data_IF_399223188764
#
_entry.id   IF_399223188764
#
_cell.length_a   1.000
_cell.length_b   1.000
_cell.length_c   1.000
_cell.angle_alpha   90.00
_cell.angle_beta   90.00
_cell.angle_gamma   90.00
#
_symmetry.space_group_name_H-M   'P 1'
#
loop_
_entity.id
_entity.type
_entity.pdbx_description
1 polymer ?
#
# COMPACT_ATOMS: atom_id res chain seq x y z
N UNK A 1 36.12 -3.75 1.44
CA UNK A 1 35.93 -5.29 0.67
C UNK A 1 34.36 -5.65 0.62
N UNK A 2 33.82 -5.55 -0.80
CA UNK A 2 32.87 -5.35 -1.17
C UNK A 2 31.51 -6.20 -1.24
N UNK A 3 31.01 -6.99 -0.47
CA UNK A 3 30.28 -8.54 -0.22
C UNK A 3 29.40 -8.22 -1.46
N UNK A 4 29.73 -8.46 -2.82
CA UNK A 4 28.97 -8.77 -3.68
C UNK A 4 27.73 -10.19 -3.09
N UNK A 5 26.80 -10.10 -3.16
CA UNK A 5 25.50 -10.92 -3.08
C UNK A 5 25.60 -12.18 -4.05
N UNK A 6 25.66 -13.44 -3.55
CA UNK A 6 25.94 -14.41 -4.28
C UNK A 6 25.02 -14.05 -5.06
N UNK A 7 24.83 -14.88 -6.33
CA UNK A 7 23.87 -15.04 -6.92
C UNK A 7 22.00 -15.47 -7.12
N UNK A 8 23.00 -16.96 -5.93
CA UNK A 8 21.71 -17.24 -5.31
C UNK A 8 21.00 -16.56 -4.31
N UNK A 9 21.67 -15.87 -3.28
CA UNK A 9 21.56 -15.16 -2.32
C UNK A 9 20.32 -13.71 -3.03
N UNK A 10 20.73 -12.76 -4.53
CA UNK A 10 19.91 -12.64 -4.63
C UNK A 10 18.69 -12.93 -5.18
N UNK A 11 18.84 -14.39 -6.24
CA UNK A 11 17.02 -14.33 -6.17
C UNK A 11 16.27 -15.34 -5.41
N UNK A 12 17.23 -15.64 -3.89
CA UNK A 12 16.52 -15.85 -3.06
C UNK A 12 15.56 -14.24 -2.30
N UNK A 13 15.85 -13.43 -2.30
CA UNK A 13 15.62 -12.19 -1.88
C UNK A 13 14.49 -11.60 -3.44
N UNK A 14 14.47 -11.93 -4.42
CA UNK A 14 13.95 -11.36 -5.81
C UNK A 14 12.50 -12.39 -5.19
N UNK A 15 12.66 -13.56 -5.35
CA UNK A 15 11.34 -14.96 -4.93
C UNK A 15 10.59 -14.38 -3.70
N UNK A 16 10.92 -14.01 -2.68
CA UNK A 16 10.94 -13.74 -1.48
C UNK A 16 10.03 -12.83 -1.62
N UNK A 17 10.30 -11.44 -2.37
CA UNK A 17 9.36 -9.90 -2.35
C UNK A 17 8.30 -10.44 -3.83
N UNK A 18 8.65 -11.32 -4.28
CA UNK A 18 7.22 -11.84 -5.50
C UNK A 18 6.62 -12.75 -4.76
N UNK A 19 6.52 -13.65 -4.48
CA UNK A 19 5.49 -14.43 -3.57
C UNK A 19 4.54 -14.00 -2.68
N UNK A 20 5.20 -12.90 -1.77
CA UNK A 20 4.63 -12.08 -0.68
C UNK A 20 3.46 -11.06 -1.25
N UNK A 21 4.02 -10.47 -2.08
CA UNK A 21 3.06 -9.63 -3.21
C UNK A 21 2.21 -10.19 -3.96
N UNK A 22 2.25 -11.34 -4.20
CA UNK A 22 1.57 -12.17 -5.37
C UNK A 22 0.85 -12.92 -4.57
N UNK A 23 0.90 -13.60 -2.67
CA UNK A 23 0.08 -13.44 -1.99
C UNK A 23 -1.03 -12.24 -0.75
N UNK A 24 -0.16 -11.18 -1.39
CA UNK A 24 -0.85 -10.02 -0.58
C UNK A 24 -2.44 -9.26 -1.83
N UNK A 25 -2.05 -9.52 -2.73
CA UNK A 25 -2.88 -8.86 -3.64
C UNK A 25 -3.71 -9.82 -4.29
N UNK A 26 -3.67 -11.74 -4.18
CA UNK A 26 -4.58 -12.19 -4.81
C UNK A 26 -5.90 -12.20 -3.66
N UNK A 27 -5.73 -11.67 -2.37
CA UNK A 27 -6.70 -11.39 -1.29
C UNK A 27 -6.77 -9.94 -1.70
N UNK A 28 -6.42 -8.70 -1.58
CA UNK A 28 -6.83 -7.53 -1.50
C UNK A 28 -7.64 -7.34 -2.76
N UNK A 29 -7.19 -7.41 -3.93
CA UNK A 29 -7.72 -6.66 -5.08
C UNK A 29 -9.60 -7.59 -5.26
N UNK A 30 -9.18 -8.96 -4.83
CA UNK A 30 -10.79 -9.80 -4.80
C UNK A 30 -12.06 -9.44 -3.32
N UNK A 31 -11.15 -9.15 -2.51
CA UNK A 31 -12.09 -9.20 -1.32
C UNK A 31 -13.45 -8.07 -1.11
N UNK A 32 -13.39 -7.09 -2.28
CA UNK A 32 -14.38 -6.24 -2.57
C UNK A 32 -15.51 -7.05 -2.90
N UNK A 33 -15.29 -7.35 -3.90
CA UNK A 33 -16.17 -8.67 -4.61
C UNK A 33 -16.75 -9.79 -3.87
N UNK A 34 -15.49 -10.43 -2.98
CA UNK A 34 -16.30 -11.17 -2.30
C UNK A 34 -17.40 -11.02 -1.69
N UNK A 35 -17.10 -9.73 -0.61
CA UNK A 35 -17.77 -9.12 0.07
C UNK A 35 -19.35 -9.24 -0.33
N UNK A 36 -19.25 -8.60 -1.24
CA UNK A 36 -20.54 -8.24 -2.37
C UNK A 36 -20.69 -9.30 -2.77
N UNK A 37 -20.53 -9.94 -3.28
CA UNK A 37 -21.10 -11.47 -3.67
C UNK A 37 -21.54 -12.59 -2.66
N UNK A 38 -21.13 -12.36 -1.38
CA UNK A 38 -21.77 -12.93 -0.16
C UNK A 38 -22.37 -11.46 0.33
N UNK A 39 -23.06 -10.79 -0.27
CA UNK A 39 -23.77 -9.93 1.16
C UNK A 39 -23.55 -9.14 2.47
N UNK A 40 -22.27 -9.07 2.05
CA UNK A 40 -21.80 -8.12 3.12
C UNK A 40 -20.91 -6.73 3.05
N UNK A 41 -21.98 -6.22 2.43
CA UNK A 41 -21.77 -4.69 1.74
C UNK A 41 -21.51 -3.63 3.02
N UNK A 42 -22.41 -4.44 4.36
CA UNK A 42 -22.25 -3.26 4.97
C UNK A 42 -21.12 -3.13 6.00
N UNK A 43 -20.36 -4.44 6.07
CA UNK A 43 -19.15 -4.41 6.62
C UNK A 43 -17.57 -3.86 5.35
N UNK A 44 -17.60 -3.87 4.42
CA UNK A 44 -17.12 -3.78 3.71
C UNK A 44 -15.73 -2.53 3.85
N UNK A 45 -16.46 -1.05 4.04
CA UNK A 45 -15.42 -0.14 4.19
C UNK A 45 -14.67 -0.42 5.72
N UNK A 46 -15.82 -1.45 6.36
CA UNK A 46 -14.68 -1.39 8.07
C UNK A 46 -13.85 -2.97 7.61
N UNK A 47 -13.89 -3.45 6.83
CA UNK A 47 -12.79 -4.54 6.47
C UNK A 47 -11.61 -4.06 6.00
N UNK A 48 -12.11 -3.44 5.29
CA UNK A 48 -10.61 -2.77 4.61
C UNK A 48 -10.01 -1.59 5.61
N UNK A 49 -10.56 -0.79 6.28
CA UNK A 49 -10.19 0.14 7.22
C UNK A 49 -9.29 -0.71 9.11
N UNK A 50 -10.11 -2.21 8.74
CA UNK A 50 -9.02 -2.75 9.79
C UNK A 50 -7.23 -2.81 8.83
N UNK A 51 -6.91 -2.69 7.68
CA UNK A 51 -5.58 -2.25 7.64
C UNK A 51 -5.02 -1.00 8.05
N UNK A 52 -5.68 -0.30 8.30
CA UNK A 52 -5.47 1.18 8.74
C UNK A 52 -5.76 1.05 9.73
N UNK A 53 -6.22 0.44 10.71
CA UNK A 53 -6.21 0.51 12.34
C UNK A 53 -4.73 -0.88 12.68
N UNK A 54 -4.36 -1.96 12.04
CA UNK A 54 -3.25 -2.39 12.02
C UNK A 54 -2.09 -1.70 11.68
N UNK A 55 -1.74 -0.40 10.84
CA UNK A 55 -0.95 0.28 10.78
C UNK A 55 -0.22 1.44 11.87
N UNK A 56 -1.60 0.90 12.81
CA UNK A 56 -1.04 2.06 13.99
C UNK A 56 -0.66 1.17 15.31
N UNK A 57 -1.21 -0.38 15.08
CA UNK A 57 -1.06 -1.31 15.98
C UNK A 57 0.25 -2.21 15.67
N UNK A 58 0.48 -2.58 14.38
CA UNK A 58 1.67 -3.77 14.33
C UNK A 58 2.82 -3.49 14.84
N UNK A 59 3.45 -2.28 13.94
CA UNK A 59 5.02 -2.21 14.09
C UNK A 59 4.99 -1.17 15.61
N UNK A 60 4.53 -1.28 16.52
CA UNK A 60 4.41 -1.48 18.07
C UNK A 60 4.59 -2.44 18.38
N UNK A 61 4.16 -4.04 18.05
CA UNK A 61 4.12 -5.16 18.78
C UNK A 61 5.24 -5.82 17.70
N UNK A 62 5.34 -6.04 16.55
CA UNK A 62 5.80 -7.02 15.85
C UNK A 62 7.59 -6.26 15.33
N UNK A 63 7.33 -4.94 15.15
CA UNK A 63 8.54 -4.40 14.83
C UNK A 63 9.81 -4.56 16.27
N UNK A 64 9.18 -4.22 17.67
CA UNK A 64 9.94 -4.38 19.05
C UNK A 64 10.14 -5.78 19.38
N UNK A 65 9.59 -7.17 18.60
CA UNK A 65 9.89 -8.40 18.78
C UNK A 65 11.22 -8.32 17.87
N UNK A 66 10.95 -8.35 16.59
CA UNK A 66 12.25 -8.20 15.63
C UNK A 66 13.40 -7.67 15.94
N UNK A 67 13.39 -6.64 16.32
CA UNK A 67 15.15 -6.16 16.80
C UNK A 67 15.37 -6.42 18.34
N UNK A 68 14.89 -6.93 18.64
CA UNK A 68 15.48 -7.40 20.40
C UNK A 68 15.52 -9.04 20.57
N UNK A 69 14.58 -9.84 20.17
CA UNK A 69 14.94 -11.36 20.96
C UNK A 69 14.73 -12.05 19.51
N UNK A 70 14.23 -12.39 18.18
CA UNK A 70 14.20 -12.91 17.62
C UNK A 70 14.36 -12.71 16.31
N UNK A 71 14.97 -13.26 15.26
CA UNK A 71 16.03 -13.15 13.86
C UNK A 71 14.50 -13.35 13.18
N UNK A 72 15.12 -12.09 12.52
CA UNK A 72 13.73 -11.19 11.56
C UNK A 72 12.91 -12.47 10.85
N UNK A 73 14.23 -13.18 10.01
CA UNK A 73 13.63 -14.55 8.98
C UNK A 73 12.56 -15.33 10.10
N UNK A 74 12.55 -15.55 11.70
CA UNK A 74 11.93 -16.43 12.16
C UNK A 74 10.59 -15.51 12.24
N UNK A 75 10.22 -14.15 13.00
CA UNK A 75 9.55 -13.44 12.79
C UNK A 75 8.66 -13.10 11.70
N UNK A 76 9.00 -12.97 10.50
CA UNK A 76 8.58 -13.53 9.39
C UNK A 76 7.90 -14.47 8.57
N UNK A 77 8.33 -15.81 9.20
CA UNK A 77 7.69 -17.23 8.77
C UNK A 77 6.32 -17.22 10.10
N UNK A 78 6.85 -17.06 11.34
CA UNK A 78 5.69 -17.31 12.34
C UNK A 78 4.07 -16.10 11.61
N UNK A 79 4.57 -14.89 11.13
CA UNK A 79 3.72 -13.94 10.65
C UNK A 79 3.13 -14.24 9.35
N UNK A 80 3.95 -15.07 8.67
CA UNK A 80 3.27 -15.73 7.35
C UNK A 80 2.26 -16.82 7.80
N UNK A 81 2.94 -17.57 8.73
CA UNK A 81 1.83 -18.75 9.27
C UNK A 81 0.48 -18.35 10.03
N UNK A 82 1.13 -17.24 10.59
CA UNK A 82 -0.87 -16.86 11.13
C UNK A 82 -1.55 -16.14 9.97
N UNK A 83 -0.78 -14.92 9.12
CA UNK A 83 -1.49 -14.94 8.07
C UNK A 83 -2.21 -15.87 7.33
N UNK A 84 -1.52 -16.69 6.99
CA UNK A 84 -2.16 -18.00 6.03
C UNK A 84 -3.64 -18.35 7.15
N UNK A 85 -2.94 -18.93 8.58
CA UNK A 85 -4.39 -19.42 9.26
C UNK A 85 -5.97 -18.50 9.12
N UNK A 86 -5.32 -17.32 9.79
CA UNK A 86 -6.59 -16.22 9.75
C UNK A 86 -7.46 -15.85 8.50
N UNK A 87 -6.36 -15.84 7.49
CA UNK A 87 -6.84 -15.85 5.73
C UNK A 87 -7.91 -17.08 5.71
N UNK A 88 -7.33 -18.20 5.88
CA UNK A 88 -8.12 -19.50 5.47
C UNK A 88 -9.31 -19.26 6.61
N UNK A 89 -9.10 -18.81 7.72
CA UNK A 89 -10.35 -18.77 8.81
C UNK A 89 -11.20 -17.30 8.29
N UNK A 90 -11.12 -16.65 7.45
CA UNK A 90 -12.09 -15.99 7.02
C UNK A 90 -12.88 -16.33 5.58
N UNK A 91 -11.83 -16.70 4.98
CA UNK A 91 -12.29 -17.69 4.01
C UNK A 91 -13.64 -18.62 4.47
N UNK A 92 -13.44 -19.74 5.33
CA UNK A 92 -14.42 -20.45 5.98
C UNK A 92 -15.18 -19.37 6.11
N UNK A 93 -14.93 -18.60 6.93
CA UNK A 93 -16.49 -17.90 7.77
C UNK A 93 -17.21 -17.38 6.81
N UNK A 94 -16.60 -16.75 5.36
CA UNK A 94 -17.23 -16.08 4.82
C UNK A 94 -17.77 -17.12 3.96
N UNK A 95 -17.60 -18.49 3.12
CA UNK A 95 -17.80 -19.56 2.72
C UNK A 95 -19.12 -20.04 3.48
N UNK A 96 -19.69 -20.12 4.90
CA UNK A 96 -20.32 -21.20 5.65
C UNK A 96 -21.10 -19.43 6.08
N UNK A 97 -21.65 -18.04 5.64
CA UNK A 97 -22.09 -17.08 6.03
C UNK A 97 -22.56 -17.17 7.61
N UNK A 98 -21.39 -17.09 8.06
CA UNK A 98 -20.90 -16.78 9.52
C UNK A 98 -21.24 -15.21 9.82
N UNK A 99 -21.69 -14.79 11.09
CA UNK A 99 -22.29 -13.82 11.56
C UNK A 99 -21.10 -12.44 11.17
N UNK A 100 -21.33 -11.82 10.28
CA UNK A 100 -20.53 -10.23 9.88
C UNK A 100 -20.00 -9.85 10.63
N UNK A 101 -20.27 -9.97 12.55
CA UNK A 101 -19.10 -9.11 13.06
C UNK A 101 -17.80 -10.25 13.38
N UNK A 102 -17.74 -11.37 13.56
CA UNK A 102 -17.20 -12.13 13.51
C UNK A 102 -15.94 -12.31 12.00
N UNK A 103 -16.68 -12.00 11.20
CA UNK A 103 -15.64 -12.47 9.61
C UNK A 103 -15.04 -10.68 10.12
N UNK A 104 -15.71 -9.75 10.23
CA UNK A 104 -14.77 -8.14 10.59
C UNK A 104 -13.78 -8.56 11.39
N UNK A 105 -13.83 -9.30 12.58
CA UNK A 105 -12.77 -9.41 13.44
C UNK A 105 -11.74 -10.21 13.15
N UNK A 106 -11.91 -11.56 12.20
CA UNK A 106 -11.20 -12.07 11.67
C UNK A 106 -10.41 -11.78 11.01
N UNK A 107 -10.99 -10.28 9.69
CA UNK A 107 -10.51 -9.30 8.71
C UNK A 107 -9.43 -8.96 9.70
N UNK A 108 -9.39 -8.14 11.04
CA UNK A 108 -8.97 -7.24 12.06
C UNK A 108 -7.52 -8.32 12.13
N UNK A 109 -7.99 -9.68 12.39
CA UNK A 109 -6.66 -10.02 13.18
C UNK A 109 -5.88 -10.49 12.35
N UNK A 110 -6.39 -10.49 10.84
CA UNK A 110 -5.71 -10.81 9.64
C UNK A 110 -4.63 -9.58 9.06
N UNK A 111 -5.17 -8.21 9.21
CA UNK A 111 -4.67 -7.49 9.32
C UNK A 111 -3.68 -7.12 10.17
N UNK A 112 -3.87 -7.73 11.62
CA UNK A 112 -2.75 -7.34 12.50
C UNK A 112 -1.38 -8.31 11.97
N UNK A 113 -1.83 -9.84 11.53
CA UNK A 113 -0.77 -10.46 11.05
C UNK A 113 -0.16 -9.97 9.92
N UNK A 114 -0.67 -9.37 9.02
CA UNK A 114 0.00 -9.14 7.72
C UNK A 114 0.45 -7.80 7.66
N UNK A 115 0.19 -6.85 8.19
CA UNK A 115 0.47 -5.60 8.30
C UNK A 115 2.08 -5.19 8.72
N UNK A 116 2.85 -5.90 9.46
CA UNK A 116 4.51 -5.97 9.67
C UNK A 116 5.27 -6.81 8.85
N UNK A 117 4.48 -7.72 7.87
CA UNK A 117 5.27 -8.73 6.76
C UNK A 117 6.19 -7.64 6.07
N UNK A 118 5.90 -6.51 5.19
CA UNK A 118 6.80 -5.79 4.08
C UNK A 118 7.65 -5.25 4.93
N UNK A 119 7.66 -4.65 5.74
CA UNK A 119 8.61 -3.53 6.68
C UNK A 119 9.63 -5.13 6.89
N UNK A 120 9.15 -5.78 7.66
CA UNK A 120 10.62 -7.29 8.26
C UNK A 120 10.75 -7.46 7.15
N UNK A 121 10.48 -8.45 5.66
CA UNK A 121 10.65 -8.25 4.38
C UNK A 121 11.78 -7.45 4.23
N UNK A 122 11.26 -5.91 3.38
CA UNK A 122 12.57 -5.07 3.66
C UNK A 122 13.55 -5.13 4.30
N UNK A 123 13.77 -5.00 5.72
CA UNK A 123 14.70 -4.83 6.30
C UNK A 123 15.62 -5.92 6.40
N UNK A 124 15.18 -7.62 5.98
CA UNK A 124 15.81 -8.48 5.61
C UNK A 124 16.64 -8.14 4.42
N UNK A 125 15.99 -7.47 3.37
CA UNK A 125 16.52 -7.34 1.71
C UNK A 125 17.70 -6.40 2.28
N UNK A 126 17.24 -5.10 2.99
CA UNK A 126 18.53 -3.92 3.08
C UNK A 126 19.84 -4.80 4.08
N UNK A 127 19.54 -5.39 4.58
CA UNK A 127 20.47 -6.12 5.72
C UNK A 127 21.33 -6.96 4.91
N UNK A 128 20.92 -7.50 3.74
CA UNK A 128 21.98 -8.31 2.80
C UNK A 128 22.48 -7.89 1.69
N UNK A 129 21.97 -6.23 1.04
CA UNK A 129 22.54 -5.83 0.27
C UNK A 129 24.09 -4.78 0.66
N UNK A 130 25.36 -5.02 -0.41
CA UNK A 130 26.01 -4.49 -0.15
C UNK A 130 26.17 -2.53 -0.43
N UNK A 131 25.20 -2.44 -1.52
CA UNK A 131 24.96 -1.43 -2.23
C UNK A 131 23.29 -1.08 -1.91
N UNK A 132 22.67 0.15 -1.38
CA UNK A 132 21.25 0.09 -1.32
C UNK A 132 20.85 0.49 -3.06
N UNK A 133 21.18 0.82 -3.38
CA UNK A 133 21.15 0.90 -5.03
C UNK A 133 20.11 -0.10 -5.95
N UNK A 134 21.27 -1.67 -5.25
CA UNK A 134 20.69 -2.99 -5.42
C UNK A 134 19.12 -3.30 -4.88
N UNK A 135 18.01 -2.02 -3.94
CA UNK A 135 17.22 -2.57 -3.55
C UNK A 135 16.25 -1.96 -4.60
N UNK A 136 16.37 -1.45 -5.61
CA UNK A 136 15.26 -1.18 -6.74
C UNK A 136 14.43 -2.32 -7.35
N UNK A 137 15.97 -2.96 -7.92
CA UNK A 137 15.17 -3.88 -8.85
C UNK A 137 14.57 -5.16 -7.95
N UNK A 138 14.72 -5.50 -6.72
CA UNK A 138 14.54 -6.52 -6.13
C UNK A 138 13.10 -5.82 -5.42
N UNK A 139 12.89 -4.72 -5.75
CA UNK A 139 11.87 -3.92 -4.88
C UNK A 139 10.81 -4.43 -6.07
N UNK A 140 11.00 -4.16 -7.46
CA UNK A 140 10.39 -3.68 -8.68
C UNK A 140 9.89 -5.63 -8.58
N UNK A 141 10.50 -6.49 -7.97
CA UNK A 141 9.86 -7.96 -8.22
C UNK A 141 8.44 -8.16 -7.28
N UNK A 142 8.63 -7.02 -5.97
CA UNK A 142 6.89 -7.02 -5.66
C UNK A 142 6.00 -6.19 -6.39
N UNK A 143 6.02 -5.45 -7.22
CA UNK A 143 5.12 -5.50 -8.38
C UNK A 143 4.82 -6.17 -9.56
N UNK A 144 5.84 -7.13 -9.81
CA UNK A 144 5.28 -8.06 -10.73
C UNK A 144 4.24 -9.25 -9.88
N UNK A 145 4.87 -9.00 -8.51
CA UNK A 145 4.10 -9.97 -7.98
C UNK A 145 3.04 -9.93 -7.56
N UNK A 146 2.62 -8.65 -7.57
CA UNK A 146 1.44 -7.95 -6.95
C UNK A 146 0.49 -8.62 -8.53
N UNK A 147 0.90 -8.18 -9.49
CA UNK A 147 0.04 -8.08 -11.21
C UNK A 147 -0.07 -9.49 -11.00
N UNK A 148 0.91 -10.89 -10.65
CA UNK A 148 0.49 -11.97 -10.97
C UNK A 148 -0.20 -12.65 -9.56
N UNK A 149 -0.49 -12.14 -8.28
CA UNK A 149 -1.18 -12.67 -7.84
C UNK A 149 -3.04 -12.01 -8.22
N UNK A 150 -3.25 -10.79 -8.92
CA UNK A 150 -4.56 -10.35 -9.60
C UNK A 150 -4.76 -11.07 -10.94
N UNK A 151 -3.70 -11.60 -11.28
CA UNK A 151 -3.82 -12.65 -12.73
C UNK A 151 -4.63 -13.96 -12.51
N UNK A 152 -3.59 -14.45 -11.30
CA UNK A 152 -4.00 -15.74 -10.40
C UNK A 152 -5.38 -16.12 -10.17
N UNK A 153 -5.99 -14.46 -9.13
CA UNK A 153 -7.36 -14.94 -9.01
C UNK A 153 -7.84 -15.37 -10.00
N UNK A 154 -7.98 -14.53 -11.08
CA UNK A 154 -8.71 -14.33 -12.53
C UNK A 154 -8.81 -15.61 -13.45
N UNK A 155 -7.90 -16.11 -13.44
CA UNK A 155 -6.99 -17.58 -13.96
C UNK A 155 -7.81 -18.84 -13.31
N UNK A 156 -7.80 -18.16 -11.80
CA UNK A 156 -8.85 -19.29 -11.42
C UNK A 156 -10.65 -19.33 -11.33
N UNK A 157 -10.59 -18.34 -11.76
CA UNK A 157 -11.97 -18.06 -11.68
C UNK A 157 -12.72 -17.70 -10.52
N UNK A 158 -12.02 -17.32 -9.46
CA UNK A 158 -12.37 -17.23 -8.30
C UNK A 158 -12.42 -15.44 -7.57
N UNK A 159 -12.60 -14.61 -8.38
CA UNK A 159 -12.40 -13.19 -8.14
C UNK A 159 -13.71 -12.59 -6.94
N UNK A 160 -14.72 -13.53 -7.17
CA UNK A 160 -15.87 -13.22 -6.19
C UNK A 160 -15.87 -14.49 -5.13
N UNK A 161 -15.58 -14.98 -5.06
CA UNK A 161 -15.46 -16.41 -4.15
C UNK A 161 -14.53 -16.40 -3.03
N UNK A 162 -14.88 -16.74 -2.18
CA UNK A 162 -13.97 -17.12 -0.88
C UNK A 162 -12.92 -18.02 -1.01
N UNK A 163 -12.84 -18.64 -2.06
CA UNK A 163 -11.49 -19.74 -2.36
C UNK A 163 -10.26 -18.58 -3.07
N UNK A 164 -10.53 -17.34 -3.25
CA UNK A 164 -9.69 -16.56 -3.08
C UNK A 164 -8.61 -16.10 -1.84
N UNK A 165 -9.78 -16.25 -1.02
CA UNK A 165 -8.59 -16.00 0.57
C UNK A 165 -7.96 -17.53 0.56
N UNK A 166 -8.18 -18.76 0.50
CA UNK A 166 -7.10 -20.09 0.54
C UNK A 166 -6.39 -20.07 -1.04
N UNK A 167 -7.03 -19.57 -1.64
CA UNK A 167 -5.47 -19.05 -2.76
C UNK A 167 -4.44 -18.20 -2.05
N UNK A 168 -4.94 -17.32 -1.55
CA UNK A 168 -3.80 -16.27 -1.10
C UNK A 168 -3.32 -16.82 0.45
N UNK A 169 -4.00 -17.76 1.10
CA UNK A 169 -3.39 -18.58 2.26
C UNK A 169 -2.54 -19.55 2.00
N UNK A 170 -2.76 -20.43 1.03
CA UNK A 170 -1.96 -21.37 0.33
C UNK A 170 -0.04 -20.70 -0.17
N UNK A 171 -0.63 -19.06 -0.73
CA UNK A 171 0.68 -18.54 -0.73
C UNK A 171 1.69 -18.08 0.12
N UNK A 172 0.78 -18.04 0.94
CA UNK A 172 1.20 -17.36 2.52
C UNK A 172 2.20 -18.77 3.06
N UNK A 173 1.72 -19.96 3.10
CA UNK A 173 2.35 -20.94 3.30
C UNK A 173 3.53 -21.33 2.59
N UNK A 174 3.49 -21.15 1.19
CA UNK A 174 5.00 -21.23 0.81
C UNK A 174 5.39 -19.86 0.92
N UNK A 175 5.57 -19.01 1.21
CA UNK A 175 5.92 -18.02 1.92
C UNK A 175 6.88 -18.14 2.76
N UNK A 176 6.48 -19.27 4.22
CA UNK A 176 6.63 -19.28 5.24
C UNK A 176 7.61 -20.58 4.93
N UNK A 177 7.09 -21.81 3.98
CA UNK A 177 8.21 -22.64 3.76
C UNK A 177 9.47 -22.02 3.18
N UNK A 178 9.09 -21.19 2.00
CA UNK A 178 10.13 -20.47 1.71
C UNK A 178 10.95 -19.68 2.44
N UNK A 179 11.14 -19.58 3.48
CA UNK A 179 11.97 -18.62 4.63
C UNK A 179 12.99 -19.72 4.72
N UNK A 180 13.01 -20.37 5.46
CA UNK A 180 13.76 -22.14 5.29
C UNK A 180 14.66 -22.04 4.50
N UNK A 181 14.53 -21.77 3.34
CA UNK A 181 16.31 -21.55 2.35
C UNK A 181 16.72 -20.19 2.66
N UNK A 182 15.84 -18.99 3.35
CA UNK A 182 16.82 -17.87 3.31
C UNK A 182 17.82 -18.02 5.14
N UNK A 183 18.98 -17.56 4.13
CA UNK A 183 20.46 -17.80 5.66
C UNK A 183 19.36 -16.90 6.60
N UNK A 184 20.28 -17.41 7.96
CA UNK A 184 19.97 -16.43 9.33
C UNK A 184 20.37 -15.22 9.17
N UNK A 185 19.93 -14.15 9.55
CA UNK A 185 20.38 -13.30 10.05
C UNK A 185 20.65 -13.20 11.55
N UNK A 186 21.55 -12.39 12.13
CA UNK A 186 21.98 -12.61 13.22
C UNK A 186 21.26 -10.84 13.76
N UNK A 187 20.21 -11.22 15.27
CA UNK A 187 19.73 -10.15 15.88
C UNK A 187 20.52 -8.94 15.88
N UNK A 188 20.29 -7.82 15.48
CA UNK A 188 21.02 -6.69 15.58
C UNK A 188 21.31 -6.72 17.06
N UNK A 189 22.89 -5.93 17.70
CA UNK A 189 23.23 -6.12 19.21
C UNK A 189 22.75 -4.97 19.84
N UNK A 190 22.49 -4.11 19.09
CA UNK A 190 21.78 -2.51 19.49
C UNK A 190 20.92 -2.27 19.12
N UNK A 191 19.40 -2.87 19.87
CA UNK A 191 18.19 -2.06 19.62
C UNK A 191 18.31 -1.12 20.65
N UNK A 192 18.11 -0.04 20.11
CA UNK A 192 18.19 0.76 21.10
C UNK A 192 16.44 0.98 21.86
N UNK A 193 16.50 1.41 23.18
CA UNK A 193 14.86 1.34 23.68
C UNK A 193 14.00 2.10 22.78
N UNK A 194 13.70 2.23 21.72
CA UNK A 194 12.79 3.24 21.41
C UNK A 194 11.55 3.24 21.93
N UNK A 195 11.21 4.75 22.48
CA UNK A 195 9.45 4.47 23.28
C UNK A 195 8.26 4.11 22.48
N UNK A 196 7.21 4.43 22.29
CA UNK A 196 6.13 3.97 21.91
C UNK A 196 6.18 5.46 20.63
N UNK A 197 6.69 6.23 21.25
CA UNK A 197 6.62 7.54 20.34
C UNK A 197 7.27 7.76 19.33
N UNK A 198 8.82 7.13 19.72
CA UNK A 198 9.68 7.20 18.53
C UNK A 198 8.95 6.02 17.68
N UNK A 199 8.88 4.77 18.15
CA UNK A 199 8.33 3.95 16.71
C UNK A 199 7.35 3.90 15.67
N UNK A 200 6.20 4.81 16.16
CA UNK A 200 5.13 5.59 15.48
C UNK A 200 5.77 7.01 14.79
N UNK A 201 7.34 7.32 15.26
CA UNK A 201 7.59 8.65 14.59
C UNK A 201 6.98 9.58 15.16
N UNK A 202 6.29 9.98 16.15
CA UNK A 202 5.55 10.87 16.71
C UNK A 202 6.17 12.43 17.00
N UNK A 203 7.63 11.72 17.35
CA UNK A 203 8.61 13.34 17.58
C UNK A 203 8.71 13.55 16.65
N UNK A 204 8.57 13.14 15.13
CA UNK A 204 8.73 13.91 14.05
C UNK A 204 7.37 15.19 13.74
N UNK A 205 6.55 15.17 14.44
CA UNK A 205 5.54 16.07 14.46
C UNK A 205 5.81 17.07 14.37
N UNK A 206 7.11 17.30 15.26
CA UNK A 206 7.85 19.14 14.86
C UNK A 206 8.21 19.50 13.70
N UNK A 207 8.04 18.15 13.00
CA UNK A 207 8.61 18.28 11.38
C UNK A 207 7.33 19.54 10.64
N UNK A 208 6.41 19.41 11.09
CA UNK A 208 5.07 20.22 10.77
C UNK A 208 5.09 21.60 11.32
N UNK A 209 5.96 21.81 12.06
CA UNK A 209 5.89 23.25 12.21
C UNK A 209 6.95 23.49 10.94
N UNK A 210 7.40 23.65 9.99
CA UNK A 210 8.28 23.87 8.47
C UNK A 210 6.74 23.70 7.33
N UNK A 211 6.59 24.92 6.66
CA UNK A 211 5.74 25.19 6.12
C UNK A 211 5.46 23.59 4.70
N UNK A 212 6.59 23.97 4.38
CA UNK A 212 6.93 22.79 3.15
C UNK A 212 6.62 21.41 3.44
N UNK A 213 7.02 21.56 4.48
CA UNK A 213 7.13 19.71 5.00
C UNK A 213 5.42 19.68 5.30
N UNK A 214 4.73 20.11 6.01
CA UNK A 214 3.73 20.30 6.55
C UNK A 214 2.57 20.13 5.43
N UNK A 215 2.99 20.94 3.88
CA UNK A 215 2.19 20.87 3.08
C UNK A 215 2.24 19.42 2.68
N UNK A 216 3.79 18.86 2.76
CA UNK A 216 4.10 17.50 1.83
C UNK A 216 3.33 16.52 2.74
N UNK A 217 3.24 16.24 4.42
CA UNK A 217 2.34 15.69 5.09
C UNK A 217 0.89 15.38 4.44
N UNK A 218 0.40 16.77 4.68
CA UNK A 218 -0.89 16.91 4.63
C UNK A 218 -1.49 16.44 2.89
N UNK A 219 -1.02 17.07 1.94
CA UNK A 219 -1.25 16.44 0.79
C UNK A 219 -1.21 14.80 0.32
N UNK A 220 -0.11 14.26 0.79
CA UNK A 220 -0.05 13.03 1.12
C UNK A 220 -1.49 12.29 1.74
N UNK A 221 -1.96 12.42 3.05
CA UNK A 221 -2.38 11.99 3.50
C UNK A 221 -4.09 12.35 2.98
N UNK A 222 -4.11 13.58 2.44
CA UNK A 222 -5.43 13.89 2.08
C UNK A 222 -5.85 12.95 0.70
N UNK A 223 -4.46 12.88 -0.12
CA UNK A 223 -4.92 12.04 -1.53
C UNK A 223 -5.58 10.81 -1.04
N UNK A 224 -4.78 9.83 -0.17
CA UNK A 224 -4.62 8.77 0.64
C UNK A 224 -6.60 8.82 0.54
N UNK A 225 -7.14 9.72 1.03
CA UNK A 225 -8.57 9.45 1.18
C UNK A 225 -9.58 9.01 -0.35
N UNK A 226 -9.55 9.51 -0.97
CA UNK A 226 -10.03 9.19 -2.51
C UNK A 226 -9.61 8.23 -2.97
N UNK A 227 -7.87 7.77 -3.06
CA UNK A 227 -7.38 6.57 -3.26
C UNK A 227 -7.85 5.12 -2.75
N UNK A 228 -8.22 5.70 -1.20
CA UNK A 228 -8.64 4.23 -0.32
C UNK A 228 -9.53 3.70 -1.14
N UNK A 229 -10.71 4.15 -2.18
CA UNK A 229 -11.66 3.70 -2.79
C UNK A 229 -11.33 2.89 -3.66
N UNK A 230 -10.36 2.92 -4.32
CA UNK A 230 -9.42 2.08 -5.30
C UNK A 230 -9.74 0.18 -5.37
N UNK A 231 -9.28 -0.33 -4.59
CA UNK A 231 -9.77 -1.50 -4.03
C UNK A 231 -10.99 -2.31 -3.54
N UNK A 232 -11.38 -1.30 -3.01
CA UNK A 232 -12.91 -1.55 -2.35
C UNK A 232 -13.94 -1.64 -3.44
N UNK A 233 -13.69 -0.82 -4.31
CA UNK A 233 -15.03 -0.45 -5.44
C UNK A 233 -14.34 -0.54 -6.93
N UNK A 234 -13.10 -0.21 -7.24
CA UNK A 234 -12.64 -0.52 -8.87
C UNK A 234 -13.09 -1.67 -9.38
N UNK A 235 -12.60 -2.84 -8.90
CA UNK A 235 -13.17 -4.12 -9.26
C UNK A 235 -14.47 -4.50 -9.20
N UNK A 236 -15.37 -3.96 -8.47
CA UNK A 236 -16.63 -4.37 -8.56
C UNK A 236 -17.28 -3.47 -9.82
N UNK A 237 -17.25 -2.41 -9.93
CA UNK A 237 -17.52 -1.18 -11.08
C UNK A 237 -16.62 -1.86 -12.13
N UNK A 238 -15.78 -2.38 -12.35
CA UNK A 238 -15.40 -3.40 -13.96
C UNK A 238 -16.07 -4.33 -14.31
N UNK A 239 -16.80 -5.16 -12.91
CA UNK A 239 -17.61 -6.18 -12.86
C UNK A 239 -19.45 -5.63 -13.28
N UNK A 240 -19.68 -4.68 -12.99
CA UNK A 240 -20.76 -4.09 -13.33
C UNK A 240 -21.08 -3.63 -14.82
N UNK A 241 -19.84 -3.31 -15.16
CA UNK A 241 -19.55 -2.73 -16.89
C UNK A 241 -19.10 -4.35 -17.58
N UNK A 242 -19.65 -5.30 -17.39
CA UNK A 242 -19.33 -6.75 -17.74
C UNK A 242 -17.53 -7.44 -18.03
N UNK A 243 -17.13 -7.13 -17.31
CA UNK A 243 -15.71 -7.45 -17.18
C UNK A 243 -15.50 -8.46 -16.52
N UNK A 244 -15.24 -9.97 -17.06
CA UNK A 244 -15.31 -11.36 -16.27
C UNK A 244 -14.21 -11.32 -15.59
N UNK A 245 -13.04 -10.95 -16.35
CA UNK A 245 -11.46 -11.20 -14.81
C UNK A 245 -11.29 -9.93 -14.61
N UNK A 246 -11.56 -9.23 -13.38
CA UNK A 246 -11.97 -7.67 -13.09
C UNK A 246 -10.65 -7.79 -11.95
N UNK A 247 -9.84 -8.86 -11.75
CA UNK A 247 -8.81 -8.71 -10.52
C UNK A 247 -7.54 -8.89 -11.73
N UNK A 248 -7.53 -9.77 -12.61
CA UNK A 248 -6.34 -9.25 -14.16
C UNK A 248 -6.75 -7.87 -14.34
N UNK A 249 -7.53 -7.37 -14.45
CA UNK A 249 -7.78 -5.64 -15.44
C UNK A 249 -7.03 -4.88 -13.85
N UNK A 250 -7.11 -4.96 -12.95
CA UNK A 250 -6.50 -3.65 -11.47
C UNK A 250 -5.16 -4.48 -11.88
N UNK A 251 -4.66 -5.69 -12.32
CA UNK A 251 -2.70 -5.39 -12.80
C UNK A 251 -2.27 -4.06 -13.42
N UNK A 252 -3.25 -3.27 -14.77
CA UNK A 252 -2.48 -2.51 -15.27
C UNK A 252 -2.59 -1.15 -14.23
N UNK A 253 -2.95 -0.70 -12.99
CA UNK A 253 -1.98 0.07 -12.01
C UNK A 253 -0.62 -0.28 -11.97
N UNK A 254 -0.60 -1.53 -12.17
CA UNK A 254 0.76 -1.24 -11.91
C UNK A 254 1.77 -1.25 -13.02
N UNK A 255 1.55 -1.54 -14.28
CA UNK A 255 2.13 -1.18 -15.26
C UNK A 255 2.35 0.63 -15.64
N UNK A 256 1.70 1.71 -15.24
CA UNK A 256 2.01 3.00 -15.19
C UNK A 256 2.64 3.21 -13.57
N UNK A 257 2.64 2.39 -12.57
CA UNK A 257 3.92 2.44 -11.04
C UNK A 257 5.24 2.29 -11.69
N UNK A 258 5.58 0.92 -12.50
CA UNK A 258 6.44 1.00 -13.12
C UNK A 258 7.11 2.02 -13.91
N UNK A 259 6.66 2.43 -15.04
CA UNK A 259 6.81 3.36 -15.98
C UNK A 259 7.48 4.46 -14.95
N UNK A 260 6.34 5.24 -13.78
CA UNK A 260 6.80 6.50 -12.96
C UNK A 260 7.68 6.02 -12.62
N UNK A 261 8.09 4.45 -12.23
CA UNK A 261 9.36 4.53 -10.95
C UNK A 261 10.40 4.64 -11.95
N UNK A 262 10.55 4.01 -12.65
CA UNK A 262 11.91 3.73 -13.88
C UNK A 262 11.88 5.48 -14.35
N UNK A 263 10.97 6.27 -14.76
CA UNK A 263 11.27 7.39 -15.03
C UNK A 263 11.81 8.47 -14.09
N UNK A 264 11.14 8.03 -12.40
CA UNK A 264 11.47 9.15 -11.69
C UNK A 264 13.07 9.53 -11.50
N UNK A 265 13.96 8.91 -11.36
CA UNK A 265 15.10 9.01 -11.51
C UNK A 265 15.51 9.99 -12.55
N UNK A 266 15.19 10.00 -13.55
CA UNK A 266 15.32 11.38 -14.73
C UNK A 266 14.65 12.64 -14.01
N UNK A 267 13.46 12.48 -13.56
CA UNK A 267 12.41 13.52 -13.77
C UNK A 267 13.26 14.41 -12.40
N UNK A 268 13.63 13.63 -11.47
CA UNK A 268 14.40 14.10 -10.09
C UNK A 268 15.79 15.41 -10.75
N UNK A 269 16.40 14.23 -11.76
CA UNK A 269 17.37 15.31 -12.29
C UNK A 269 17.48 16.63 -12.99
N UNK A 270 15.85 16.37 -13.29
CA UNK A 270 15.39 17.46 -14.83
C UNK A 270 14.72 18.09 -13.95
N UNK A 271 13.35 17.93 -13.39
CA UNK A 271 12.67 18.54 -12.82
C UNK A 271 12.63 19.22 -11.68
N UNK A 272 12.13 20.25 -11.25
CA UNK A 272 12.25 20.84 -9.82
C UNK A 272 10.86 19.74 -9.05
N UNK A 273 11.11 19.49 -8.29
CA UNK A 273 10.48 18.18 -7.04
C UNK A 273 8.81 18.96 -7.01
N UNK A 274 8.20 19.96 -7.25
CA UNK A 274 7.11 20.70 -7.44
C UNK A 274 6.46 20.13 -8.16
N UNK A 275 7.42 20.06 -9.55
CA UNK A 275 6.11 19.84 -11.16
C UNK A 275 6.28 18.58 -11.15
N UNK A 276 7.12 17.78 -10.16
CA UNK A 276 6.52 15.82 -10.04
C UNK A 276 5.50 15.63 -9.51
N UNK A 277 4.95 16.15 -8.18
CA UNK A 277 4.18 16.61 -7.52
C UNK A 277 3.07 16.72 -8.40
N UNK A 278 3.07 17.81 -9.01
CA UNK A 278 1.86 18.74 -9.48
C UNK A 278 1.08 17.27 -10.63
N UNK A 279 2.35 16.79 -11.62
CA UNK A 279 2.00 15.94 -12.23
C UNK A 279 1.54 14.34 -11.92
N UNK A 280 1.83 13.98 -10.32
CA UNK A 280 1.07 13.15 -9.62
C UNK A 280 -0.19 13.70 -9.30
N UNK A 281 -0.49 14.69 -9.25
CA UNK A 281 -1.59 15.21 -8.42
C UNK A 281 -2.33 14.80 -9.58
N UNK A 282 -2.35 15.42 -11.01
CA UNK A 282 -3.10 15.78 -11.74
C UNK A 282 -3.92 14.30 -12.42
N UNK A 283 -2.45 13.23 -12.29
CA UNK A 283 -3.11 12.32 -12.55
C UNK A 283 -4.11 11.19 -11.49
N UNK A 284 -3.93 11.76 -10.13
CA UNK A 284 -4.89 11.21 -9.29
C UNK A 284 -5.96 12.07 -10.22
N UNK A 285 -6.42 13.05 -10.39
CA UNK A 285 -7.57 13.70 -10.57
C UNK A 285 -8.00 13.02 -11.93
N UNK A 286 -7.18 13.23 -13.15
CA UNK A 286 -7.48 12.85 -14.01
C UNK A 286 -8.18 11.08 -14.22
N UNK A 287 -7.22 10.27 -13.25
CA UNK A 287 -7.75 8.94 -13.11
C UNK A 287 -9.27 8.74 -12.56
N UNK A 288 -9.78 9.92 -11.58
CA UNK A 288 -11.26 9.44 -10.98
C UNK A 288 -12.28 10.32 -12.05
N UNK A 289 -11.80 11.45 -12.50
CA UNK A 289 -12.33 12.28 -13.88
C UNK A 289 -13.24 11.06 -14.91
N UNK A 290 -12.08 9.92 -15.65
CA UNK A 290 -12.02 9.17 -16.60
C UNK A 290 -12.89 8.04 -16.00
N UNK A 291 -12.59 7.56 -14.89
CA UNK A 291 -13.67 6.50 -14.08
C UNK A 291 -15.37 7.22 -13.93
N UNK A 292 -15.01 8.02 -13.83
CA UNK A 292 -16.77 9.19 -13.63
C UNK A 292 -17.19 9.08 -14.76
N UNK A 293 -16.75 8.99 -16.46
CA UNK A 293 -17.34 8.73 -17.48
C UNK A 293 -18.28 7.47 -17.26
N UNK A 294 -17.53 6.06 -16.79
CA UNK A 294 -18.52 4.70 -16.45
C UNK A 294 -18.62 4.31 -17.63
N UNK A 295 -17.48 4.18 -18.66
CA UNK A 295 -17.51 3.22 -19.81
C UNK A 295 -16.45 2.44 -19.44
N UNK A 296 -16.30 1.08 -20.01
CA UNK A 296 -15.16 0.23 -20.55
C UNK A 296 -13.88 0.71 -20.14
N UNK A 297 -13.58 1.57 -21.57
CA UNK A 297 -12.35 2.16 -22.22
C UNK A 297 -11.84 3.33 -20.84
N UNK A 298 -13.04 4.22 -20.58
CA UNK A 298 -12.31 5.24 -19.76
C UNK A 298 -11.95 4.47 -18.21
N UNK A 299 -12.79 3.59 -17.94
CA UNK A 299 -12.47 3.26 -16.61
C UNK A 299 -11.52 2.32 -16.47
N UNK A 300 -10.78 1.63 -17.77
CA UNK A 300 -9.91 0.98 -17.49
C UNK A 300 -8.47 2.22 -17.70
N UNK A 301 -8.84 3.50 -18.64
CA UNK A 301 -7.57 4.36 -18.57
C UNK A 301 -7.73 5.03 -17.13
N UNK A 302 -8.59 4.81 -16.31
CA UNK A 302 -8.93 5.46 -14.79
C UNK A 302 -7.53 4.57 -14.16
N UNK A 303 -8.14 3.48 -14.19
CA UNK A 303 -7.12 2.11 -13.32
C UNK A 303 -5.61 2.84 -13.64
N UNK A 304 -5.46 2.89 -14.85
CA UNK A 304 -4.26 2.57 -15.71
C UNK A 304 -3.31 3.85 -15.00
N UNK A 305 -3.98 5.12 -14.86
CA UNK A 305 -3.56 6.20 -14.25
C UNK A 305 -3.31 5.59 -12.65
N UNK A 306 -3.64 4.79 -11.80
CA UNK A 306 -3.27 4.74 -10.74
C UNK A 306 -1.95 4.83 -10.19
N UNK A 307 -1.10 3.73 -10.50
CA UNK A 307 0.05 3.66 -10.26
C UNK A 307 0.81 4.63 -10.26
N UNK A 308 0.58 5.82 -11.87
CA UNK A 308 1.28 7.02 -11.61
C UNK A 308 1.30 8.08 -10.75
N UNK A 309 0.12 8.33 -10.53
CA UNK A 309 -0.48 9.14 -9.50
C UNK A 309 -0.02 8.69 -7.98
N UNK A 310 0.43 7.55 -7.88
CA UNK A 310 1.04 6.65 -7.00
C UNK A 310 2.59 6.89 -6.74
N UNK A 311 3.02 6.90 -7.46
CA UNK A 311 4.16 6.60 -7.86
C UNK A 311 4.95 8.00 -7.87
N UNK A 312 4.25 8.95 -8.49
CA UNK A 312 4.72 10.45 -8.57
C UNK A 312 4.53 11.57 -7.34
N UNK A 313 3.66 10.84 -6.43
CA UNK A 313 3.38 11.79 -4.77
C UNK A 313 3.56 11.10 -4.17
N UNK A 314 3.68 9.85 -3.46
CA UNK A 314 4.14 9.06 -2.37
C UNK A 314 5.68 9.02 -2.48
N UNK A 315 6.16 8.21 -3.55
CA UNK A 315 7.62 7.71 -3.65
C UNK A 315 8.47 8.97 -3.84
N UNK A 316 8.00 10.68 -4.39
CA UNK A 316 8.44 11.35 -4.40
C UNK A 316 8.34 12.38 -2.77
N UNK A 317 7.38 12.16 -2.03
CA UNK A 317 7.54 12.46 -0.98
C UNK A 317 8.07 12.25 -0.09
N UNK A 318 8.49 10.64 0.11
CA UNK A 318 9.93 9.64 0.90
C UNK A 318 10.72 10.25 0.34
N UNK A 319 10.82 10.66 -0.71
CA UNK A 319 12.59 11.48 -1.44
C UNK A 319 12.50 12.69 -0.98
N UNK A 320 11.52 13.45 -0.51
CA UNK A 320 11.84 14.85 -0.55
C UNK A 320 11.85 14.68 0.78
N UNK A 321 11.44 14.23 1.84
CA UNK A 321 12.06 13.76 3.36
C UNK A 321 13.09 13.48 3.73
N UNK A 322 13.68 12.17 2.52
CA UNK A 322 15.26 11.65 2.70
C UNK A 322 16.53 12.77 2.66
N UNK A 323 16.10 13.87 1.51
CA UNK A 323 16.85 14.66 1.20
C UNK A 323 16.50 16.07 2.03
N UNK A 324 15.26 16.52 2.84
CA UNK A 324 15.23 17.48 3.10
C UNK A 324 15.15 17.40 5.05
N UNK A 325 15.49 16.13 5.45
CA UNK A 325 15.29 16.05 6.85
C UNK A 325 16.83 15.57 7.30
N UNK A 326 16.95 16.16 8.50
CA UNK A 326 18.40 15.32 8.92
C UNK A 326 19.00 14.58 9.09
N UNK A 327 19.48 13.28 9.17
CA UNK A 327 19.64 12.18 9.24
C UNK A 327 19.19 11.71 10.36
N UNK A 328 19.44 12.11 11.23
CA UNK A 328 18.82 11.30 12.84
C UNK A 328 17.49 11.51 12.97
N UNK A 329 17.05 12.40 12.02
CA UNK A 329 15.19 12.27 11.86
C UNK A 329 14.69 11.82 10.45
N UNK A 330 15.56 11.30 9.16
CA UNK A 330 14.42 10.27 8.76
C UNK A 330 13.98 9.59 8.59
N UNK A 331 14.11 8.20 9.77
CA UNK A 331 13.37 7.53 9.60
C UNK A 331 12.16 7.49 10.49
N UNK A 332 12.33 8.60 11.74
CA UNK A 332 11.10 8.87 12.40
C UNK A 332 9.77 9.97 11.52
N UNK A 333 10.96 10.57 10.83
CA UNK A 333 10.07 11.09 8.86
C UNK A 333 9.32 10.24 9.02
N UNK A 334 9.96 9.38 7.82
CA UNK A 334 9.55 8.30 6.92
C UNK A 334 8.30 7.30 8.01
N UNK A 335 8.62 7.03 9.68
CA UNK A 335 7.53 6.55 10.54
C UNK A 335 6.24 6.89 10.35
N UNK A 336 6.15 8.71 10.37
CA UNK A 336 5.52 9.79 10.60
C UNK A 336 4.29 10.01 9.50
N UNK A 337 5.04 9.59 8.19
CA UNK A 337 4.66 9.86 6.66
C UNK A 337 3.49 8.12 6.60
N UNK A 338 3.92 7.36 6.80
CA UNK A 338 3.31 5.96 6.63
C UNK A 338 2.18 5.94 7.45
N UNK A 339 2.54 6.67 9.12
CA UNK A 339 1.55 6.42 10.02
C UNK A 339 0.27 7.64 9.28
N UNK A 340 0.94 8.82 9.02
CA UNK A 340 -0.23 9.73 7.97
C UNK A 340 -1.31 9.12 7.36
N UNK A 341 -0.68 8.61 5.75
CA UNK A 341 -0.69 8.39 5.25
C UNK A 341 -1.84 6.84 5.18
N UNK A 342 -1.28 5.63 5.92
CA UNK A 342 -1.51 4.48 5.86
C UNK A 342 -2.80 4.28 7.18
N UNK A 343 -2.04 4.68 8.29
CA UNK A 343 -3.34 5.01 9.28
C UNK A 343 -4.25 6.06 9.01
N UNK A 344 -3.51 6.93 8.94
CA UNK A 344 -4.95 7.95 9.19
C UNK A 344 -5.97 8.19 7.64
N UNK A 345 -4.66 8.88 6.95
CA UNK A 345 -5.37 8.89 5.86
C UNK A 345 -5.95 7.71 4.89
N UNK A 346 -5.84 6.48 4.89
CA UNK A 346 -6.51 5.20 4.88
C UNK A 346 -7.98 5.17 5.45
N UNK A 347 -8.08 5.16 7.12
CA UNK A 347 -8.79 5.00 8.01
C UNK A 347 -10.05 5.90 7.73
N UNK A 348 -9.80 7.47 7.47
CA UNK A 348 -10.89 8.25 7.09
C UNK A 348 -11.21 7.91 6.22
N UNK A 349 -10.17 7.52 5.20
CA UNK A 349 -10.56 7.72 3.64
C UNK A 349 -11.57 6.18 3.30
N UNK A 350 -11.16 5.22 3.78
CA UNK A 350 -12.32 3.64 3.63
C UNK A 350 -13.52 4.30 4.68
N UNK A 351 -13.24 4.90 5.60
CA UNK A 351 -14.62 5.12 6.15
C UNK A 351 -16.12 6.10 5.69
N UNK A 352 -15.28 7.12 5.19
CA UNK A 352 -15.31 8.11 4.47
C UNK A 352 -16.04 7.72 3.22
N UNK A 353 -15.71 7.40 2.09
CA UNK A 353 -15.71 6.51 1.06
C UNK A 353 -16.92 5.64 1.11
N UNK A 354 -16.62 4.95 1.96
CA UNK A 354 -17.76 3.63 2.29
C UNK A 354 -19.35 4.44 2.50
N UNK A 355 -19.05 5.29 3.39
CA UNK A 355 -20.33 6.25 3.55
C UNK A 355 -20.54 6.97 2.29
N UNK A 356 -19.70 7.37 1.45
CA UNK A 356 -19.88 8.26 0.52
C UNK A 356 -20.57 7.11 -1.17
N UNK A 357 -20.38 6.04 -0.49
CA UNK A 357 -20.51 5.20 -1.78
C UNK A 357 -21.92 4.79 -1.54
N UNK A 358 -22.38 4.28 0.03
CA UNK A 358 -23.76 3.70 0.38
C UNK A 358 -24.59 5.51 0.25
N UNK A 359 -24.32 6.32 -0.15
CA UNK A 359 -25.37 7.89 -0.92
C UNK A 359 -25.14 7.71 -2.03
N UNK A 360 -24.31 6.89 -3.25
CA UNK A 360 -24.61 6.46 -4.17
C UNK A 360 -25.45 5.30 -4.60
N UNK A 361 -25.81 4.79 -4.00
CA UNK A 361 -26.82 3.81 -4.19
C UNK A 361 -28.11 3.69 -4.13
N UNK A 362 -28.50 3.05 -5.18
CA UNK A 362 -30.17 3.62 -5.38
C UNK A 362 -30.53 2.27 -5.73
N UNK A 363 -31.88 2.29 -5.44
CA UNK A 363 -32.85 1.01 -5.70
C UNK A 363 -32.65 0.76 -7.49
N UNK A 364 -32.30 1.32 -8.38
CA UNK A 364 -31.67 1.30 -10.05
C UNK A 364 -30.51 0.79 -9.91
N UNK A 365 -29.84 0.94 -9.01
CA UNK A 365 -28.46 0.41 -9.26
C UNK A 365 -26.92 1.61 -8.85
N UNK A 366 -26.16 1.53 -8.66
CA UNK A 366 -24.76 2.21 -8.32
C UNK A 366 -24.84 3.39 -9.53
N UNK A 367 -24.92 4.38 -8.99
CA UNK A 367 -24.39 5.74 -9.27
C UNK A 367 -23.05 5.91 -9.30
N UNK A 368 -22.48 5.50 -9.96
CA UNK A 368 -21.05 5.23 -10.58
C UNK A 368 -20.22 6.67 -11.22
N UNK A 369 -21.05 7.27 -11.89
CA UNK A 369 -20.54 8.61 -12.46
C UNK A 369 -20.46 9.30 -10.98
N UNK A 370 -21.40 9.56 -10.28
CA UNK A 370 -21.40 10.47 -8.73
C UNK A 370 -20.51 10.08 -7.69
N UNK A 371 -20.31 8.78 -7.63
CA UNK A 371 -19.50 7.93 -6.66
C UNK A 371 -17.71 8.96 -7.07
N UNK A 372 -17.29 8.09 -8.30
CA UNK A 372 -16.30 8.51 -9.16
C UNK A 372 -15.97 10.26 -8.96
N UNK A 373 -16.82 10.89 -9.50
CA UNK A 373 -16.73 12.33 -9.39
C UNK A 373 -16.76 13.03 -8.04
N UNK A 374 -17.24 12.57 -7.14
CA UNK A 374 -16.77 13.25 -6.19
C UNK A 374 -15.79 12.87 -5.53
N UNK A 375 -15.03 11.96 -6.03
CA UNK A 375 -13.71 11.75 -5.75
C UNK A 375 -12.36 12.09 -6.52
N UNK A 376 -13.01 12.56 -7.56
CA UNK A 376 -11.90 13.56 -8.38
C UNK A 376 -12.43 14.85 -8.03
N UNK A 377 -13.29 15.58 -7.23
CA UNK A 377 -13.53 16.62 -6.63
C UNK A 377 -12.66 16.46 -5.62
N UNK A 378 -12.54 15.67 -4.50
CA UNK A 378 -11.90 15.58 -3.63
C UNK A 378 -10.48 15.84 -3.94
N UNK A 379 -9.88 14.98 -5.09
CA UNK A 379 -8.44 15.04 -5.46
C UNK A 379 -7.81 16.18 -6.39
N UNK A 380 -8.84 17.15 -6.45
CA UNK A 380 -9.10 18.28 -7.47
C UNK A 380 -8.77 19.32 -6.15
N UNK A 381 -9.16 19.44 -5.22
CA UNK A 381 -9.10 20.25 -4.14
C UNK A 381 -8.03 20.08 -3.36
N UNK A 382 -7.22 19.00 -3.17
CA UNK A 382 -5.77 18.77 -2.79
C UNK A 382 -5.01 18.69 -3.58
N UNK A 383 -4.94 18.82 -5.15
CA UNK A 383 -4.12 19.54 -5.99
C UNK A 383 -4.09 21.44 -6.03
N UNK A 384 -5.74 21.90 -5.49
CA UNK A 384 -4.95 23.27 -5.14
C UNK A 384 -4.42 23.81 -4.28
N UNK A 385 -4.96 23.06 -3.08
CA UNK A 385 -4.53 23.00 -1.57
C UNK A 385 -2.82 22.82 -1.76
N UNK A 386 -1.79 21.96 -2.13
CA UNK A 386 -1.02 21.81 -2.64
C UNK A 386 -0.68 23.01 -3.57
N UNK A 387 -0.79 23.44 -4.81
CA UNK A 387 -0.71 24.44 -5.35
C UNK A 387 -0.43 25.98 -4.51
N UNK A 388 -1.41 26.41 -3.88
CA UNK A 388 -1.98 27.49 -3.05
C UNK A 388 -0.70 27.06 -1.78
N UNK A 389 -0.12 26.09 -1.38
CA UNK A 389 0.32 25.96 -0.05
C UNK A 389 1.91 26.27 -0.02
N UNK A 390 2.71 25.27 -1.30
CA UNK A 390 3.86 24.58 -1.02
C UNK A 390 4.76 25.66 -2.04
N UNK A 391 5.12 26.47 -1.15
CA UNK A 391 6.25 27.28 -1.84
C UNK A 391 7.96 26.72 -2.40
N UNK A 392 8.18 25.83 -1.73
CA UNK A 392 9.17 25.37 -2.56
C UNK A 392 11.03 25.96 -1.85
N UNK A 393 10.63 26.69 -1.03
CA UNK A 393 11.94 27.60 -0.02
C UNK A 393 12.90 26.87 0.88
N UNK A 394 13.07 25.35 0.63
CA UNK A 394 13.50 24.96 1.49
C UNK A 394 14.91 24.44 0.79
N UNK A 395 15.04 24.46 -0.31
CA UNK A 395 16.12 24.55 -0.99
C UNK A 395 17.54 25.23 -0.87
N UNK A 396 17.28 26.46 -0.34
CA UNK A 396 18.39 27.50 -0.46
C UNK A 396 19.41 27.61 1.10
N UNK A 397 18.94 27.02 2.13
CA UNK A 397 19.14 27.16 3.83
C UNK A 397 20.96 26.71 4.04
N UNK A 398 20.90 25.26 3.62
CA UNK A 398 22.23 24.72 3.30
C UNK A 398 23.55 25.07 2.15
N UNK A 399 23.18 25.56 1.40
CA UNK A 399 23.91 26.05 0.22
C UNK A 399 24.66 27.20 0.57
N UNK A 400 24.60 28.21 1.87
CA UNK A 400 25.09 29.01 2.30
C UNK A 400 25.72 29.75 3.46
N UNK A 401 26.35 28.05 3.81
CA UNK A 401 27.69 28.01 5.14
C UNK A 401 28.17 27.00 4.32
N UNK A 402 28.80 27.21 3.30
CA UNK A 402 30.11 26.09 3.17
C UNK A 402 30.41 27.22 2.53
#
# INVERSE_FOLDING_TARGET
MLKTLRKAEYVELVILFFIQAMAASAWTVSLGMVLDAHGLHAIKALAFAATAIAAFISPLIFGAMADRHVPPVRVLRWLALATALTMSLVSTAIKFHCNQWLILALLQLLALANAPLTGISSAIVLARLADSKEFAPIRLMMTLGWMAGCVLVSLLGVDTSALSGYAAATLWVILAAFTFFLPPLEVPKSAENLSWHERLGLDALTLLKNRDHRVIFFTTTLLNIPLSAFYPYAPTNLRNLGFTHASAWMALAQVSEVIAMASLGWLLGNWRLKWIFICGLIFGVLRFAFSAINTKTWLLIGVGLHGASYALVFVTAQIYLDQRVESSWRARAQALLTLMNNGVGYLIGYLGMGWWFAACVRPTGTQWSLFWGGLATIAAMVLIYFLAAYRGTGANSQNQSA
#
